data_IF_971024196614
#
_entry.id   IF_971024196614
#
_cell.length_a   1.000
_cell.length_b   1.000
_cell.length_c   1.000
_cell.angle_alpha   90.00
_cell.angle_beta   90.00
_cell.angle_gamma   90.00
#
_symmetry.space_group_name_H-M   'P 1'
#
loop_
_entity.id
_entity.type
_entity.pdbx_description
1 polymer ?
#
# COMPACT_ATOMS: atom_id res chain seq x y z
N UNK A 1 19.42 -19.52 34.97
CA UNK A 1 19.03 -18.10 35.68
C UNK A 1 17.72 -17.28 35.25
N UNK A 2 16.86 -17.68 36.12
CA UNK A 2 15.87 -16.57 36.83
C UNK A 2 14.97 -15.84 35.51
N UNK A 3 13.55 -15.70 35.06
CA UNK A 3 12.78 -15.82 36.39
C UNK A 3 12.57 -14.64 37.11
N UNK A 4 12.69 -13.23 36.73
CA UNK A 4 12.22 -12.56 36.97
C UNK A 4 12.03 -11.54 35.97
N UNK A 5 10.52 -10.88 35.51
CA UNK A 5 10.03 -9.94 36.01
C UNK A 5 8.33 -9.85 36.20
N UNK A 6 7.80 -9.89 37.00
CA UNK A 6 6.71 -10.12 37.29
C UNK A 6 6.28 -8.68 38.64
N UNK A 7 5.54 -7.91 38.21
CA UNK A 7 4.68 -6.87 39.06
C UNK A 7 5.72 -5.78 39.02
N UNK A 8 5.07 -4.80 39.31
CA UNK A 8 5.15 -3.07 39.21
C UNK A 8 4.57 -2.56 38.45
N UNK A 9 3.14 -1.73 38.08
CA UNK A 9 2.36 -1.00 38.74
C UNK A 9 0.65 -0.88 38.62
N UNK A 10 0.23 -1.59 39.94
CA UNK A 10 -1.23 -1.25 40.08
C UNK A 10 -0.90 0.43 40.17
N UNK A 11 -1.03 1.71 40.05
CA UNK A 11 -1.60 2.69 40.74
C UNK A 11 -2.69 3.29 39.86
N UNK A 12 -3.99 2.95 40.23
CA UNK A 12 -5.09 4.20 41.46
C UNK A 12 -4.79 5.55 40.41
N UNK A 13 -5.79 6.22 40.10
CA UNK A 13 -6.21 7.42 40.28
C UNK A 13 -7.67 7.48 40.07
N UNK A 14 -8.68 7.50 40.94
CA UNK A 14 -10.10 7.99 41.01
C UNK A 14 -9.91 9.23 41.50
N UNK A 15 -10.10 9.93 40.87
CA UNK A 15 -11.00 11.28 41.40
C UNK A 15 -11.16 12.40 40.03
N UNK A 16 -12.43 13.05 39.75
CA UNK A 16 -13.59 13.54 41.26
C UNK A 16 -13.68 14.75 40.24
N UNK A 17 -15.05 14.45 40.63
CA UNK A 17 -15.81 15.80 40.80
C UNK A 17 -16.16 17.14 39.53
N UNK A 18 -18.06 17.05 39.03
CA UNK A 18 -18.73 18.13 39.30
C UNK A 18 -18.05 19.15 38.98
N UNK A 19 -19.47 19.66 38.38
CA UNK A 19 -19.65 21.24 37.89
C UNK A 19 -19.33 21.79 36.80
N UNK A 20 -20.09 22.20 35.95
CA UNK A 20 -21.52 23.26 36.01
C UNK A 20 -22.72 23.32 34.76
N UNK A 21 -23.29 23.07 35.07
CA UNK A 21 -24.88 23.07 34.34
C UNK A 21 -24.91 25.11 34.29
N UNK A 22 -24.70 25.33 32.92
CA UNK A 22 -24.43 26.54 32.35
C UNK A 22 -25.76 26.99 31.65
N UNK A 23 -26.94 27.18 32.22
CA UNK A 23 -28.04 27.41 30.98
C UNK A 23 -28.04 29.20 30.16
N UNK A 24 -27.81 28.96 28.50
CA UNK A 24 -28.31 30.15 28.60
C UNK A 24 -27.60 30.80 27.53
N UNK A 25 -27.53 30.43 26.56
CA UNK A 25 -27.39 31.52 25.08
C UNK A 25 -27.32 30.80 23.91
N UNK A 26 -28.94 30.83 23.41
CA UNK A 26 -29.25 30.14 21.86
C UNK A 26 -28.74 31.34 20.81
N UNK A 27 -27.50 30.82 20.59
CA UNK A 27 -26.64 31.62 19.41
C UNK A 27 -27.46 31.02 18.28
N UNK A 28 -28.01 31.86 17.69
CA UNK A 28 -28.34 31.13 16.68
C UNK A 28 -27.12 30.76 15.61
N UNK A 29 -26.94 29.86 15.24
CA UNK A 29 -26.14 28.78 15.23
C UNK A 29 -26.08 28.89 13.38
N UNK A 30 -25.04 29.62 12.65
CA UNK A 30 -24.95 30.13 11.37
C UNK A 30 -24.78 28.73 10.40
N UNK A 31 -26.16 28.10 9.39
CA UNK A 31 -26.30 26.76 9.24
C UNK A 31 -25.16 26.67 8.21
N UNK A 32 -24.70 25.44 9.13
CA UNK A 32 -23.68 24.85 8.78
C UNK A 32 -23.99 23.85 7.48
N UNK A 33 -23.35 24.55 6.40
CA UNK A 33 -23.67 23.68 5.04
C UNK A 33 -23.08 22.92 5.04
N UNK A 34 -23.50 21.88 6.10
CA UNK A 34 -22.48 20.33 5.21
C UNK A 34 -21.82 20.13 3.94
N UNK A 35 -20.79 21.10 3.60
CA UNK A 35 -20.23 20.68 2.31
C UNK A 35 -19.89 18.89 2.54
N UNK A 36 -20.60 18.23 1.99
CA UNK A 36 -20.75 16.76 1.69
C UNK A 36 -19.16 16.40 1.23
N UNK A 37 -18.14 16.28 2.08
CA UNK A 37 -17.17 15.49 1.59
C UNK A 37 -17.58 14.21 0.33
N UNK A 38 -17.10 14.80 -0.73
CA UNK A 38 -16.85 13.49 -1.94
C UNK A 38 -16.50 12.14 -1.22
N UNK A 39 -17.28 10.95 -1.76
CA UNK A 39 -17.12 9.72 -0.75
C UNK A 39 -15.68 8.96 -1.96
N UNK A 40 -14.83 9.13 -1.37
CA UNK A 40 -13.57 8.73 -1.92
C UNK A 40 -13.41 7.24 -1.62
N UNK A 41 -14.10 6.99 -0.99
CA UNK A 41 -13.62 5.41 -0.38
C UNK A 41 -13.88 4.52 -1.16
N UNK A 42 -14.81 4.48 -1.72
CA UNK A 42 -15.74 3.78 -2.90
C UNK A 42 -14.67 4.04 -4.10
N UNK A 43 -14.19 4.53 -4.35
CA UNK A 43 -13.04 4.39 -6.34
C UNK A 43 -11.80 4.31 -5.17
N UNK A 44 -11.64 4.54 -4.58
CA UNK A 44 -10.27 3.64 -3.76
C UNK A 44 -10.40 1.92 -3.94
N UNK A 45 -11.42 1.82 -3.25
CA UNK A 45 -11.51 0.52 -2.92
C UNK A 45 -11.67 -0.35 -4.21
N UNK A 46 -12.22 0.33 -5.57
CA UNK A 46 -12.46 -0.53 -6.65
C UNK A 46 -11.02 -0.49 -7.46
N UNK A 47 -10.40 0.80 -7.30
CA UNK A 47 -8.71 0.71 -7.58
C UNK A 47 -7.81 -0.29 -7.49
N UNK A 48 -7.89 -0.34 -6.06
CA UNK A 48 -7.30 -1.71 -5.32
C UNK A 48 -7.55 -3.09 -5.32
N UNK A 49 -9.03 -3.39 -5.68
CA UNK A 49 -9.80 -4.52 -6.27
C UNK A 49 -9.35 -5.31 -7.11
N UNK A 50 -9.11 -4.34 -8.07
CA UNK A 50 -8.94 -4.50 -9.26
C UNK A 50 -7.21 -4.85 -9.88
N UNK A 51 -6.86 -4.27 -8.72
CA UNK A 51 -4.94 -4.42 -8.75
C UNK A 51 -4.78 -5.96 -8.22
N UNK A 52 -5.33 -5.94 -6.84
CA UNK A 52 -4.97 -7.35 -6.70
C UNK A 52 -5.70 -8.78 -7.80
N UNK A 53 -6.57 -8.18 -8.05
CA UNK A 53 -7.62 -9.49 -9.30
C UNK A 53 -6.09 -9.27 -10.22
N UNK A 54 -5.62 -8.47 -10.50
CA UNK A 54 -3.95 -8.55 -11.73
C UNK A 54 -3.37 -8.86 -11.07
N UNK A 55 -2.57 -9.18 -9.75
CA UNK A 55 -1.95 -9.27 -8.82
C UNK A 55 -1.95 -10.87 -8.93
N UNK A 56 -3.58 -11.39 -8.29
CA UNK A 56 -3.30 -12.71 -8.26
C UNK A 56 -3.40 -13.56 -9.99
N UNK A 57 -3.59 -12.68 -10.70
CA UNK A 57 -3.21 -13.06 -12.36
C UNK A 57 -2.19 -13.46 -12.59
N UNK A 58 -0.94 -12.37 -12.14
CA UNK A 58 0.16 -12.60 -12.58
C UNK A 58 1.00 -13.31 -11.60
N UNK A 59 0.25 -13.76 -10.79
CA UNK A 59 1.39 -15.18 -9.93
C UNK A 59 1.35 -16.19 -10.22
N UNK A 60 -0.17 -16.70 -11.15
CA UNK A 60 0.11 -17.60 -11.63
C UNK A 60 0.61 -17.89 -12.71
N UNK A 61 0.45 -16.49 -13.81
CA UNK A 61 1.09 -16.14 -15.32
C UNK A 61 3.03 -16.88 -14.84
N UNK A 62 2.87 -16.34 -13.73
CA UNK A 62 4.82 -15.78 -13.49
C UNK A 62 5.43 -17.31 -13.05
N UNK A 63 4.35 -18.31 -13.06
CA UNK A 63 5.28 -19.89 -12.97
C UNK A 63 5.07 -20.11 -14.11
N UNK A 64 4.73 -19.76 -15.01
CA UNK A 64 5.09 -20.38 -16.76
C UNK A 64 6.14 -19.52 -17.66
N UNK A 65 5.67 -18.29 -17.27
CA UNK A 65 6.57 -17.14 -18.25
C UNK A 65 6.15 -15.75 -17.43
N UNK A 66 7.49 -15.39 -16.54
CA UNK A 66 7.73 -14.14 -15.86
C UNK A 66 7.54 -12.99 -16.90
N UNK A 67 8.22 -13.16 -18.53
CA UNK A 67 8.37 -11.81 -18.74
C UNK A 67 6.80 -11.41 -19.33
N UNK A 68 6.63 -12.27 -20.06
CA UNK A 68 5.07 -12.27 -20.38
C UNK A 68 3.68 -11.63 -19.26
N UNK A 69 3.99 -12.42 -18.07
CA UNK A 69 3.10 -11.84 -16.96
C UNK A 69 3.28 -10.80 -16.45
N UNK A 70 4.86 -10.22 -16.47
CA UNK A 70 5.02 -8.89 -16.13
C UNK A 70 4.22 -7.88 -17.87
N UNK A 71 4.47 -8.28 -19.03
CA UNK A 71 3.83 -7.90 -19.48
C UNK A 71 1.95 -7.36 -19.35
N UNK A 72 1.56 -8.68 -19.64
CA UNK A 72 -0.08 -8.54 -19.00
C UNK A 72 -0.53 -7.52 -17.13
N UNK A 73 0.20 -7.65 -16.56
CA UNK A 73 0.38 -7.06 -15.27
C UNK A 73 0.78 -5.53 -15.43
N UNK A 74 1.32 -5.35 -16.29
CA UNK A 74 1.82 -3.70 -16.55
C UNK A 74 0.12 -3.19 -17.45
N UNK A 75 -0.32 -4.10 -18.01
CA UNK A 75 -1.66 -3.74 -19.35
C UNK A 75 -2.58 -3.87 -18.25
N UNK A 76 -2.36 -4.51 -17.44
CA UNK A 76 -3.91 -4.18 -16.54
C UNK A 76 -3.47 -3.23 -15.52
N UNK A 77 -2.82 -2.87 -15.13
CA UNK A 77 -2.34 -1.51 -14.15
C UNK A 77 -2.91 -0.09 -14.73
N UNK A 78 -1.93 -0.45 -15.83
CA UNK A 78 -2.47 0.83 -17.22
C UNK A 78 -4.37 0.97 -17.42
N UNK A 79 -4.78 0.05 -17.31
CA UNK A 79 -6.54 -0.11 -17.51
C UNK A 79 -7.03 0.67 -16.06
N UNK A 80 -7.17 0.18 -14.95
CA UNK A 80 -7.20 0.54 -13.72
C UNK A 80 -7.74 2.10 -13.51
N UNK A 81 -8.96 2.12 -13.63
CA UNK A 81 -10.13 3.54 -13.41
C UNK A 81 -9.60 4.24 -12.66
N UNK A 82 -8.61 5.66 -12.47
CA UNK A 82 -8.69 6.07 -11.48
C UNK A 82 -9.25 7.73 -11.48
N UNK A 83 -10.18 8.07 -12.28
CA UNK A 83 -10.88 9.09 -12.60
C UNK A 83 -11.41 9.72 -11.24
N UNK A 84 -12.10 8.75 -10.26
CA UNK A 84 -13.21 9.23 -9.40
C UNK A 84 -12.21 9.25 -8.16
N UNK A 85 -11.06 8.79 -8.10
CA UNK A 85 -10.11 8.57 -7.15
C UNK A 85 -9.59 9.88 -6.79
N UNK A 86 -9.25 10.59 -5.61
CA UNK A 86 -8.56 11.89 -4.98
C UNK A 86 -7.11 11.71 -5.58
N UNK A 87 -6.43 13.19 -6.28
CA UNK A 87 -5.33 13.29 -6.64
C UNK A 87 -4.28 12.43 -6.46
N UNK A 88 -4.31 12.38 -5.05
CA UNK A 88 -2.72 12.54 -4.31
C UNK A 88 -3.19 10.40 -4.10
N UNK A 89 -4.10 10.00 -4.59
CA UNK A 89 -4.45 8.71 -4.64
C UNK A 89 -3.72 8.47 -6.22
N UNK A 90 -4.11 9.14 -6.75
CA UNK A 90 -4.31 9.29 -8.48
C UNK A 90 -2.33 9.19 -8.82
N UNK A 91 -1.86 10.12 -8.24
CA UNK A 91 -0.17 10.30 -8.04
C UNK A 91 0.70 9.28 -7.47
N UNK A 92 0.18 8.76 -6.23
CA UNK A 92 0.73 7.56 -5.92
C UNK A 92 0.60 6.28 -6.41
N UNK A 93 -0.17 5.86 -7.08
CA UNK A 93 -0.86 4.81 -7.81
C UNK A 93 0.19 5.03 -9.21
N UNK A 94 -0.05 6.03 -10.15
CA UNK A 94 0.45 6.46 -10.60
C UNK A 94 2.56 6.17 -10.97
N UNK A 95 2.75 6.31 -9.47
CA UNK A 95 3.95 6.05 -9.31
C UNK A 95 4.41 4.69 -8.79
N UNK A 96 3.35 4.49 -8.53
CA UNK A 96 3.54 2.69 -8.76
C UNK A 96 3.51 1.83 -9.86
N UNK A 97 3.09 2.28 -10.84
CA UNK A 97 2.48 1.46 -11.99
C UNK A 97 4.17 1.68 -12.67
N UNK A 98 4.72 3.19 -12.41
CA UNK A 98 5.37 3.66 -13.00
C UNK A 98 7.08 2.90 -12.36
N UNK A 99 7.35 2.30 -11.25
CA UNK A 99 8.11 1.51 -10.54
C UNK A 99 8.03 0.23 -11.38
N UNK A 100 6.79 -0.35 -11.34
CA UNK A 100 6.71 -1.92 -12.37
C UNK A 100 6.97 -1.98 -13.26
N UNK A 101 6.88 -0.54 -14.36
CA UNK A 101 7.24 -0.36 -15.35
C UNK A 101 8.65 0.03 -15.94
N UNK A 102 9.66 -0.31 -14.49
CA UNK A 102 11.38 -0.20 -14.96
C UNK A 102 11.75 -1.99 -14.78
N UNK A 103 11.00 -2.71 -14.21
CA UNK A 103 11.11 -4.22 -14.29
C UNK A 103 11.38 -4.88 -15.35
N UNK A 104 10.63 -4.34 -16.63
CA UNK A 104 10.38 -5.19 -18.52
C UNK A 104 11.86 -4.60 -18.67
N UNK A 105 12.66 -3.40 -18.75
CA UNK A 105 13.65 -3.55 -19.27
C UNK A 105 14.82 -4.05 -18.65
N UNK A 106 14.57 -4.39 -17.45
CA UNK A 106 15.34 -5.20 -16.59
C UNK A 106 15.76 -6.32 -17.17
N UNK A 107 14.38 -7.06 -17.00
CA UNK A 107 13.91 -8.90 -17.87
C UNK A 107 14.10 -8.93 -18.89
N UNK A 108 14.79 -7.94 -19.90
CA UNK A 108 14.67 -8.25 -21.17
C UNK A 108 16.68 -8.02 -21.03
N UNK A 109 17.07 -6.88 -20.22
CA UNK A 109 18.71 -7.06 -20.51
C UNK A 109 19.06 -8.26 -19.77
N UNK A 110 18.63 -8.59 -18.89
CA UNK A 110 18.97 -10.17 -18.25
C UNK A 110 18.16 -11.05 -18.39
N UNK A 111 18.35 -11.28 -19.87
CA UNK A 111 17.56 -13.08 -19.70
C UNK A 111 18.05 -13.77 -19.59
N UNK A 112 17.39 -14.86 -18.83
CA UNK A 112 17.26 -15.85 -17.96
C UNK A 112 17.64 -15.58 -16.24
N UNK A 113 17.13 -14.34 -16.42
CA UNK A 113 17.06 -14.00 -14.77
C UNK A 113 16.14 -14.70 -14.48
N UNK A 114 16.34 -16.01 -13.24
CA UNK A 114 15.47 -16.80 -12.49
C UNK A 114 15.17 -16.11 -11.41
N UNK A 115 15.26 -15.40 -11.03
CA UNK A 115 14.37 -14.76 -9.67
C UNK A 115 13.27 -14.85 -9.41
N UNK A 116 13.36 -14.92 -8.10
CA UNK A 116 11.65 -15.50 -7.94
C UNK A 116 10.54 -14.29 -7.78
N UNK A 117 10.03 -13.59 -8.71
CA UNK A 117 9.15 -12.66 -9.09
C UNK A 117 8.08 -13.38 -8.34
N UNK A 118 7.42 -14.50 -7.83
CA UNK A 118 6.24 -14.64 -7.44
C UNK A 118 6.67 -14.48 -5.44
N UNK A 119 7.32 -14.91 -5.01
CA UNK A 119 8.24 -14.54 -3.77
C UNK A 119 7.84 -13.12 -3.23
N UNK A 120 8.63 -12.24 -4.51
CA UNK A 120 8.06 -10.80 -3.94
C UNK A 120 7.01 -10.50 -3.73
N UNK A 121 5.48 -11.11 -4.54
CA UNK A 121 4.29 -11.00 -4.36
C UNK A 121 3.62 -11.93 -3.06
N UNK A 122 4.41 -12.67 -2.65
CA UNK A 122 4.37 -13.21 -1.34
C UNK A 122 4.76 -12.79 -0.28
N UNK A 123 6.18 -12.90 -0.29
CA UNK A 123 6.24 -12.12 1.26
C UNK A 123 6.76 -11.22 1.70
N UNK A 124 6.26 -10.11 0.89
CA UNK A 124 6.10 -8.39 0.77
C UNK A 124 7.37 -8.32 0.85
N UNK A 125 7.54 -7.09 0.78
CA UNK A 125 9.30 -6.40 1.00
C UNK A 125 10.18 -6.85 2.14
N UNK A 126 9.73 -7.21 3.44
CA UNK A 126 10.06 -7.19 4.34
C UNK A 126 11.39 -8.91 4.25
N UNK A 127 11.66 -9.89 3.20
CA UNK A 127 12.20 -10.96 3.63
C UNK A 127 13.13 -11.14 2.59
N UNK A 128 13.54 -10.13 1.46
CA UNK A 128 14.57 -10.56 0.33
C UNK A 128 15.34 -9.65 0.86
N UNK A 129 16.08 -9.29 2.06
CA UNK A 129 17.33 -8.43 2.48
C UNK A 129 18.42 -9.65 2.42
N UNK A 130 18.13 -10.46 2.41
CA UNK A 130 19.41 -11.63 2.29
C UNK A 130 19.89 -12.03 0.73
N UNK A 131 19.77 -11.26 -0.11
CA UNK A 131 20.52 -11.56 -1.28
C UNK A 131 21.75 -11.24 -1.61
N UNK A 132 22.61 -11.81 -1.48
CA UNK A 132 24.07 -11.55 -1.63
C UNK A 132 24.17 -10.44 -3.35
N UNK A 133 24.71 -9.07 -3.22
CA UNK A 133 24.40 -8.14 -4.25
C UNK A 133 25.56 -8.44 -5.36
N UNK A 134 26.00 -9.41 -5.16
CA UNK A 134 27.20 -9.66 -6.11
C UNK A 134 27.90 -9.08 -7.37
N UNK A 135 26.50 -9.44 -7.87
CA UNK A 135 26.51 -8.98 -9.26
C UNK A 135 25.32 -7.37 -9.65
N UNK A 136 25.76 -6.98 -11.12
CA UNK A 136 25.35 -5.70 -11.39
C UNK A 136 23.54 -6.06 -11.31
N UNK A 137 23.14 -7.36 -11.78
CA UNK A 137 22.41 -7.68 -11.97
C UNK A 137 21.38 -7.65 -10.98
N UNK A 138 21.48 -8.34 -9.85
CA UNK A 138 21.45 -8.33 -8.20
C UNK A 138 21.34 -6.83 -7.55
N UNK A 139 21.57 -6.19 -7.85
CA UNK A 139 21.89 -4.20 -7.24
C UNK A 139 20.78 -3.85 -8.06
N UNK A 140 20.61 -3.65 -9.22
CA UNK A 140 19.34 -3.27 -10.64
C UNK A 140 17.89 -3.78 -10.04
N UNK A 141 17.85 -5.27 -9.63
CA UNK A 141 16.87 -5.86 -9.07
C UNK A 141 16.24 -5.32 -7.87
N UNK A 142 17.46 -5.41 -7.02
CA UNK A 142 17.11 -5.05 -5.58
C UNK A 142 16.38 -3.49 -5.78
N UNK A 143 17.41 -2.62 -6.51
CA UNK A 143 16.45 -1.08 -6.14
C UNK A 143 15.55 -0.72 -7.05
N UNK A 144 15.00 -1.54 -8.43
CA UNK A 144 13.73 -2.03 -8.27
C UNK A 144 12.65 -2.48 -7.40
N UNK A 145 12.68 -3.38 -6.98
CA UNK A 145 11.45 -4.35 -6.53
C UNK A 145 12.11 -3.11 -5.20
N UNK A 146 12.98 -2.64 -4.28
CA UNK A 146 12.67 -1.27 -3.28
C UNK A 146 11.47 -0.44 -3.96
N UNK A 147 11.68 0.09 -4.86
CA UNK A 147 10.77 0.66 -5.68
C UNK A 147 9.90 0.69 -5.69
N UNK A 148 9.11 -0.83 -6.37
CA UNK A 148 7.75 -1.20 -6.13
C UNK A 148 6.84 -1.01 -5.08
N UNK A 149 7.96 -1.54 -3.78
CA UNK A 149 7.32 -2.16 -2.56
C UNK A 149 7.18 -0.34 -1.76
N UNK A 150 8.36 0.59 -1.91
CA UNK A 150 7.93 1.70 -1.53
C UNK A 150 6.58 2.58 -1.89
N UNK A 151 7.15 2.45 -3.48
CA UNK A 151 5.46 3.09 -3.85
C UNK A 151 4.42 2.47 -3.46
N UNK A 152 4.60 1.19 -3.38
CA UNK A 152 2.86 0.72 -2.89
C UNK A 152 2.50 0.70 -1.75
N UNK A 153 3.51 1.07 -0.65
CA UNK A 153 3.24 1.57 0.72
C UNK A 153 2.47 3.12 0.61
N UNK A 154 2.94 3.50 -0.16
CA UNK A 154 2.80 4.98 -0.51
C UNK A 154 1.05 4.97 -0.80
N UNK A 155 0.88 4.58 -1.85
CA UNK A 155 -0.58 4.29 -2.27
C UNK A 155 -1.97 3.08 -1.24
N UNK A 156 -1.14 2.64 0.29
CA UNK A 156 -2.01 2.68 0.80
C UNK A 156 -1.92 3.09 2.62
N UNK A 157 -1.13 3.61 2.26
CA UNK A 157 -0.65 5.41 3.33
C UNK A 157 -1.73 6.06 2.94
N UNK A 158 -2.01 6.18 1.63
CA UNK A 158 -3.02 7.24 0.67
C UNK A 158 -4.55 6.90 1.43
N UNK A 159 -4.21 4.91 0.80
CA UNK A 159 -5.63 4.92 0.98
C UNK A 159 -6.55 4.74 2.49
N UNK A 160 -4.96 4.80 3.16
CA UNK A 160 -6.12 4.72 4.46
C UNK A 160 -6.41 6.11 5.07
N UNK A 161 -5.85 7.31 4.39
CA UNK A 161 -6.25 8.60 4.97
C UNK A 161 -8.15 9.21 4.48
N UNK A 162 -7.83 8.28 3.71
CA UNK A 162 -9.51 7.76 2.94
C UNK A 162 -10.55 7.14 3.59
N UNK A 163 -9.85 6.00 4.66
CA UNK A 163 -10.64 5.20 5.67
C UNK A 163 -10.52 3.62 4.44
N UNK A 164 -9.99 3.31 3.96
CA UNK A 164 -9.70 2.19 2.87
C UNK A 164 -8.20 1.14 3.08
N UNK A 165 -8.63 0.62 3.80
CA UNK A 165 -7.49 -0.67 3.78
C UNK A 165 -7.24 -1.72 2.65
N UNK A 166 -6.28 -1.43 2.27
CA UNK A 166 -5.63 -2.97 1.13
C UNK A 166 -5.74 -4.22 2.40
N UNK A 167 -6.30 -4.65 1.27
CA UNK A 167 -6.30 -6.29 1.74
C UNK A 167 -5.00 -6.95 1.25
N UNK A 168 -4.48 -7.48 2.06
CA UNK A 168 -3.02 -8.13 1.27
C UNK A 168 -3.37 -9.86 1.42
#
# INVERSE_FOLDING_TARGET
MSNAYRRILRNFFLIGLAFAVSSGCKRDEPATTHTQTPDYATPIRAALNQDRSAGEKFREAAKTDKLAAVRDYLQALRQIDLRACPVDFQEAFLKHRYAWEELLPFMEKYDGYTGDLVAFFELGSAIINNQSTTTEGDREVARIRKAISASYFEVEKIALRYGVQAQH
#
